data_IF_000411515385
#
_entry.id   IF_000411515385
#
_cell.length_a   1.000
_cell.length_b   1.000
_cell.length_c   1.000
_cell.angle_alpha   90.00
_cell.angle_beta   90.00
_cell.angle_gamma   90.00
#
_symmetry.space_group_name_H-M   'P 1'
#
loop_
_entity.id
_entity.type
_entity.pdbx_description
1 polymer ?
#
# COMPACT_ATOMS: atom_id res chain seq x y z
N UNK A 1 0.40 1.05 -20.28
CA UNK A 1 0.35 -0.59 -19.62
C UNK A 1 1.41 -0.39 -18.25
N UNK A 2 1.06 -0.42 -17.17
CA UNK A 2 1.87 -0.43 -16.08
C UNK A 2 1.44 -1.61 -15.25
N UNK A 3 0.46 -2.56 -15.00
CA UNK A 3 0.25 -4.16 -14.31
C UNK A 3 1.31 -5.19 -15.32
N UNK A 4 2.28 -5.54 -14.65
CA UNK A 4 3.44 -6.66 -15.16
C UNK A 4 3.19 -7.59 -14.88
N UNK A 5 2.35 -8.07 -13.56
CA UNK A 5 2.15 -9.53 -13.26
C UNK A 5 0.91 -9.45 -12.04
N UNK A 6 0.43 -10.63 -12.17
CA UNK A 6 -0.72 -11.73 -11.36
C UNK A 6 -0.36 -12.02 -10.55
N UNK A 7 -0.35 -12.00 -9.73
CA UNK A 7 -0.35 -13.32 -8.63
C UNK A 7 -1.85 -13.45 -7.72
N UNK A 8 -1.73 -15.21 -7.59
CA UNK A 8 -3.00 -15.16 -6.87
C UNK A 8 -2.70 -16.77 -5.99
N UNK A 9 -3.71 -16.07 -4.48
CA UNK A 9 -3.49 -16.71 -3.01
C UNK A 9 -5.12 -17.75 -3.32
N UNK A 10 -4.65 -19.17 -3.60
CA UNK A 10 -5.95 -19.90 -3.54
C UNK A 10 -6.70 -19.85 -2.15
N UNK A 11 -6.19 -20.27 -0.99
CA UNK A 11 -6.36 -20.36 0.04
C UNK A 11 -7.72 -19.18 0.48
N UNK A 12 -7.31 -18.00 0.17
CA UNK A 12 -8.31 -16.71 0.79
C UNK A 12 -9.27 -16.27 -0.95
N UNK A 13 -8.82 -17.23 -1.83
CA UNK A 13 -9.35 -16.68 -3.06
C UNK A 13 -9.48 -15.21 -3.50
N UNK A 14 -8.60 -14.96 -3.66
CA UNK A 14 -7.74 -13.49 -4.00
C UNK A 14 -6.91 -13.38 -5.11
N UNK A 15 -6.44 -12.28 -6.67
CA UNK A 15 -6.00 -12.18 -6.90
C UNK A 15 -5.07 -10.85 -7.04
N UNK A 16 -3.95 -10.71 -7.16
CA UNK A 16 -3.36 -9.34 -6.88
C UNK A 16 -2.67 -8.50 -8.39
N UNK A 17 -2.94 -7.79 -9.18
CA UNK A 17 -2.47 -7.18 -10.23
C UNK A 17 -1.50 -6.18 -9.72
N UNK A 18 -0.22 -6.30 -9.70
CA UNK A 18 1.12 -5.75 -9.59
C UNK A 18 1.54 -4.68 -10.51
N UNK A 19 1.77 -3.36 -10.28
CA UNK A 19 1.97 -2.21 -11.18
C UNK A 19 3.55 -2.39 -10.58
N UNK A 20 3.89 -1.40 -11.96
CA UNK A 20 5.35 -0.67 -11.64
C UNK A 20 5.07 0.76 -12.29
N UNK A 21 6.03 1.45 -11.06
CA UNK A 21 5.97 2.83 -11.00
C UNK A 21 5.27 3.58 -10.38
N UNK A 22 5.54 4.79 -9.47
CA UNK A 22 5.09 5.32 -8.32
C UNK A 22 5.26 6.97 -8.68
N UNK A 23 4.17 7.69 -8.61
CA UNK A 23 4.22 9.01 -8.30
C UNK A 23 5.02 9.66 -6.93
N UNK A 24 5.43 8.68 -5.69
CA UNK A 24 6.18 9.62 -5.08
C UNK A 24 7.48 9.05 -5.05
N UNK A 25 8.21 10.00 -4.14
CA UNK A 25 9.92 9.42 -4.38
C UNK A 25 10.13 9.08 -3.31
N UNK A 26 10.05 8.31 -2.36
CA UNK A 26 9.83 8.09 -0.68
C UNK A 26 11.47 7.84 -0.52
N UNK A 27 11.89 7.83 0.02
CA UNK A 27 13.64 7.41 0.67
C UNK A 27 13.75 6.08 0.92
N UNK A 28 12.73 5.85 1.78
CA UNK A 28 12.43 4.53 2.54
C UNK A 28 11.55 3.67 1.93
N UNK A 29 11.52 3.93 0.73
CA UNK A 29 10.56 2.47 0.13
C UNK A 29 11.02 1.36 -0.26
N UNK A 30 10.42 0.35 0.24
CA UNK A 30 10.71 -0.84 0.41
C UNK A 30 11.56 -1.75 -0.91
N UNK A 31 11.01 -1.24 -2.16
CA UNK A 31 11.38 -1.46 -3.25
C UNK A 31 12.93 -1.41 -3.06
N UNK A 32 13.57 -0.71 -2.31
CA UNK A 32 14.87 -0.07 -2.21
C UNK A 32 15.81 -1.70 -1.53
N UNK A 33 14.53 -2.52 -0.91
CA UNK A 33 15.50 -3.61 -0.29
C UNK A 33 15.96 -4.57 -1.12
N UNK A 34 15.27 -4.53 -2.56
CA UNK A 34 15.97 -5.35 -3.87
C UNK A 34 17.03 -4.06 -5.01
N UNK A 35 16.62 -3.16 -4.82
CA UNK A 35 16.93 -2.00 -5.94
C UNK A 35 18.22 -1.75 -5.37
N UNK A 36 18.06 -1.60 -4.41
CA UNK A 36 19.64 -1.26 -3.05
C UNK A 36 19.56 0.47 -3.40
N UNK A 37 20.62 1.25 -2.91
CA UNK A 37 20.62 2.51 -2.59
C UNK A 37 20.21 3.61 -3.87
N UNK A 38 20.81 3.36 -4.96
CA UNK A 38 20.26 3.65 -5.93
C UNK A 38 18.75 3.32 -6.94
N UNK A 39 17.97 2.49 -6.48
CA UNK A 39 16.85 2.23 -6.88
C UNK A 39 15.46 3.05 -6.71
N UNK A 40 15.08 3.28 -7.40
CA UNK A 40 13.54 4.28 -7.75
C UNK A 40 12.51 3.80 -6.82
N UNK A 41 12.42 4.61 -6.04
CA UNK A 41 11.00 4.32 -5.17
C UNK A 41 9.95 3.84 -5.84
N UNK A 42 9.08 2.73 -5.55
CA UNK A 42 8.06 1.86 -6.57
C UNK A 42 7.94 1.67 -7.80
N UNK A 43 9.40 1.52 -8.10
CA UNK A 43 10.08 0.58 -9.37
C UNK A 43 10.70 -0.75 -9.08
N UNK A 44 10.14 -1.82 -9.32
CA UNK A 44 10.34 -3.15 -9.17
C UNK A 44 11.69 -3.65 -9.86
N UNK A 45 12.61 -4.23 -9.34
CA UNK A 45 13.64 -4.38 -9.84
C UNK A 45 14.21 -6.29 -9.80
N UNK A 46 14.33 -7.12 -10.88
CA UNK A 46 14.66 -6.41 -11.92
C UNK A 46 13.18 -5.67 -12.54
N UNK A 47 13.63 -4.56 -13.64
CA UNK A 47 12.82 -4.45 -14.19
C UNK A 47 11.78 -5.33 -14.76
N UNK A 48 10.26 -4.71 -15.18
CA UNK A 48 10.05 -5.90 -15.72
C UNK A 48 9.87 -5.87 -17.36
N UNK A 49 10.53 -7.27 -17.96
CA UNK A 49 10.58 -7.21 -19.42
C UNK A 49 9.21 -7.02 -20.41
N UNK A 50 8.36 -7.13 -19.86
CA UNK A 50 6.79 -6.93 -20.68
C UNK A 50 5.60 -6.59 -19.52
N UNK A 51 4.62 -5.95 -19.90
CA UNK A 51 3.53 -5.78 -18.81
C UNK A 51 2.43 -6.32 -20.03
N UNK A 52 1.68 -6.69 -18.98
CA UNK A 52 0.71 -7.49 -19.67
C UNK A 52 -1.03 -6.73 -19.92
N UNK A 53 -1.10 -6.98 -21.22
CA UNK A 53 -2.11 -6.06 -21.90
C UNK A 53 -3.80 -6.33 -21.23
N UNK A 54 -4.83 -5.37 -21.70
CA UNK A 54 -5.86 -5.69 -20.70
C UNK A 54 -6.41 -7.09 -21.21
N UNK A 55 -6.79 -7.45 -22.44
CA UNK A 55 -6.73 -8.63 -22.45
C UNK A 55 -6.76 -9.85 -21.80
N UNK A 56 -5.04 -9.96 -21.62
CA UNK A 56 -4.27 -11.18 -20.76
C UNK A 56 -4.63 -10.61 -19.45
N UNK A 57 -4.98 -9.56 -18.91
CA UNK A 57 -5.11 -9.27 -17.43
C UNK A 57 -6.37 -10.17 -17.01
N UNK A 58 -7.48 -10.11 -18.00
CA UNK A 58 -9.14 -10.23 -18.01
C UNK A 58 -9.68 -11.74 -18.15
N UNK A 59 -8.39 -11.91 -19.41
CA UNK A 59 -8.14 -13.75 -19.69
C UNK A 59 -7.91 -14.66 -18.24
N UNK A 60 -6.62 -14.25 -17.87
CA UNK A 60 -6.37 -14.81 -16.14
C UNK A 60 -7.05 -14.53 -15.45
N UNK A 61 -8.02 -13.29 -15.20
CA UNK A 61 -8.89 -13.42 -14.15
C UNK A 61 -10.25 -13.91 -14.19
N UNK A 62 -10.49 -14.34 -15.99
CA UNK A 62 -11.50 -15.15 -15.94
C UNK A 62 -11.54 -16.33 -15.68
N UNK A 63 -10.24 -16.95 -16.10
CA UNK A 63 -10.05 -18.57 -16.09
C UNK A 63 -9.51 -18.73 -13.93
N UNK A 64 -9.37 -18.11 -13.62
CA UNK A 64 -9.29 -17.69 -11.48
C UNK A 64 -10.36 -17.46 -11.01
N UNK A 65 -11.34 -16.76 -11.22
CA UNK A 65 -12.28 -16.42 -10.99
C UNK A 65 -12.61 -16.17 -9.31
N UNK A 66 -11.39 -15.02 -9.00
CA UNK A 66 -10.93 -14.67 -7.75
C UNK A 66 -12.64 -13.88 -7.21
N UNK A 67 -12.29 -13.86 -5.75
CA UNK A 67 -13.76 -13.15 -5.01
C UNK A 67 -13.21 -11.84 -4.59
N UNK A 68 -11.96 -11.67 -4.82
CA UNK A 68 -11.32 -10.60 -4.46
C UNK A 68 -10.43 -9.82 -5.27
N UNK A 69 -10.16 -8.91 -5.88
CA UNK A 69 -8.95 -8.49 -6.46
C UNK A 69 -8.46 -7.21 -5.86
N UNK A 70 -6.92 -7.04 -5.32
CA UNK A 70 -6.08 -6.39 -5.22
C UNK A 70 -5.59 -5.49 -6.35
N UNK A 71 -5.11 -4.18 -6.27
CA UNK A 71 -4.17 -3.14 -7.35
C UNK A 71 -3.30 -3.02 -6.58
N UNK A 72 -2.09 -3.15 -6.55
CA UNK A 72 -1.23 -2.77 -5.69
C UNK A 72 0.17 -2.54 -6.35
N UNK A 73 1.65 -2.72 -5.80
CA UNK A 73 3.12 -2.61 -6.70
C UNK A 73 3.54 -1.18 -5.97
N UNK A 74 3.84 -0.37 -6.94
CA UNK A 74 4.33 1.00 -6.40
C UNK A 74 3.19 1.85 -6.15
N UNK A 75 2.80 2.54 -7.79
CA UNK A 75 1.17 3.16 -7.16
C UNK A 75 0.73 2.51 -8.03
N UNK A 76 -0.72 1.67 -7.75
CA UNK A 76 -1.60 1.47 -8.60
C UNK A 76 -2.22 2.27 -9.75
N UNK A 77 -2.75 3.52 -8.91
CA UNK A 77 -3.42 4.92 -9.99
C UNK A 77 -2.93 5.52 -11.05
N UNK A 78 -1.39 4.76 -11.31
CA UNK A 78 -0.48 5.26 -12.35
C UNK A 78 -0.97 4.63 -13.65
N UNK A 79 -1.83 3.20 -13.94
CA UNK A 79 -1.98 2.51 -14.79
C UNK A 79 -3.12 3.22 -15.20
N UNK A 80 -3.11 3.77 -16.30
CA UNK A 80 -4.17 4.51 -16.98
C UNK A 80 -5.33 2.90 -17.48
N UNK A 81 -5.51 2.03 -17.48
CA UNK A 81 -5.87 0.86 -17.73
C UNK A 81 -6.48 0.40 -16.17
N UNK A 82 -6.75 0.82 -15.05
CA UNK A 82 -6.65 0.78 -13.77
C UNK A 82 -8.22 0.76 -13.52
N UNK A 83 -9.03 2.10 -14.25
CA UNK A 83 -10.58 2.05 -14.04
C UNK A 83 -11.53 0.59 -14.92
N UNK A 84 -10.58 0.45 -15.95
CA UNK A 84 -11.46 -0.31 -16.80
C UNK A 84 -11.23 -2.06 -15.75
N UNK A 85 -10.25 -1.78 -15.36
CA UNK A 85 -9.78 -3.44 -14.56
C UNK A 85 -10.50 -3.27 -13.43
N UNK A 86 -11.01 -2.39 -12.74
CA UNK A 86 -11.79 -2.12 -11.38
C UNK A 86 -13.24 -2.54 -12.06
N UNK A 87 -13.71 -1.79 -13.09
CA UNK A 87 -15.09 -1.92 -13.61
C UNK A 87 -15.54 -3.45 -14.01
N UNK A 88 -14.62 -3.99 -15.24
CA UNK A 88 -14.31 -5.36 -15.28
C UNK A 88 -14.44 -6.04 -14.40
N UNK A 89 -13.61 -6.03 -13.39
CA UNK A 89 -13.60 -6.98 -11.89
C UNK A 89 -15.21 -6.93 -10.87
N UNK A 90 -15.41 -5.56 -11.19
CA UNK A 90 -17.01 -5.42 -10.23
C UNK A 90 -18.11 -5.96 -11.39
N UNK A 91 -18.57 -5.65 -12.98
CA UNK A 91 -19.10 -6.22 -13.58
C UNK A 91 -19.05 -7.29 -13.91
N UNK A 92 -18.23 -8.08 -14.31
CA UNK A 92 -17.96 -9.51 -14.90
C UNK A 92 -17.91 -10.35 -14.19
N UNK A 93 -16.67 -10.28 -12.74
CA UNK A 93 -16.28 -11.30 -12.13
C UNK A 93 -16.96 -11.06 -10.75
N UNK A 94 -18.07 -10.15 -10.60
CA UNK A 94 -18.49 -10.01 -9.16
C UNK A 94 -17.85 -10.00 -8.10
N UNK A 95 -16.59 -9.72 -8.57
CA UNK A 95 -15.74 -9.57 -7.08
C UNK A 95 -14.95 -8.16 -6.40
N UNK A 96 -14.61 -8.59 -5.54
CA UNK A 96 -14.29 -7.42 -4.22
C UNK A 96 -13.44 -6.35 -5.02
N UNK A 97 -13.42 -5.36 -5.50
CA UNK A 97 -11.69 -4.47 -5.94
C UNK A 97 -11.52 -3.64 -4.66
N UNK A 98 -10.37 -3.77 -4.45
CA UNK A 98 -9.01 -3.06 -3.56
C UNK A 98 -7.81 -2.11 -4.15
N UNK A 99 -7.75 -0.66 -4.03
CA UNK A 99 -6.53 -0.55 -3.55
C UNK A 99 -5.99 -1.45 -2.18
N UNK A 100 -4.84 -2.29 -2.54
CA UNK A 100 -4.39 -3.62 -2.02
C UNK A 100 -3.39 -2.40 -0.70
N UNK A 101 -2.00 -1.69 -1.55
CA UNK A 101 -1.64 -0.34 -0.95
C UNK A 101 -1.57 0.52 -2.52
N UNK A 102 -1.88 2.10 -1.59
CA UNK A 102 -1.85 3.30 -2.47
C UNK A 102 -1.58 4.30 -1.76
N UNK A 103 -0.64 5.52 -2.31
CA UNK A 103 0.05 6.29 -1.67
C UNK A 103 -1.41 7.54 -1.13
N UNK A 104 -2.60 7.49 -1.58
CA UNK A 104 -4.02 7.82 -1.45
C UNK A 104 -3.93 8.94 -3.02
N UNK A 105 -3.46 9.32 -3.89
CA UNK A 105 -3.14 10.08 -5.06
C UNK A 105 -4.27 10.71 -5.94
N UNK A 106 -4.69 9.17 -5.98
CA UNK A 106 -6.18 9.17 -6.97
C UNK A 106 -7.01 8.20 -5.95
N UNK A 107 -8.09 8.63 -5.08
CA UNK A 107 -8.81 7.42 -5.04
C UNK A 107 -10.67 7.65 -5.75
N UNK A 108 -10.33 8.65 -6.23
CA UNK A 108 -11.85 8.73 -7.00
C UNK A 108 -11.85 7.92 -8.62
N UNK A 109 -12.17 6.56 -8.07
CA UNK A 109 -12.10 5.18 -9.11
C UNK A 109 -13.61 4.72 -9.19
N UNK A 110 -14.10 4.81 -10.68
CA UNK A 110 -15.64 4.14 -10.26
C UNK A 110 -15.18 2.78 -9.76
N UNK A 111 -16.67 1.91 -9.25
CA UNK A 111 -16.50 0.53 -8.92
C UNK A 111 -15.66 0.49 -7.78
N UNK A 112 -14.86 1.21 -7.74
CA UNK A 112 -13.82 0.66 -6.70
C UNK A 112 -14.37 0.39 -4.87
N UNK A 113 -13.91 -0.55 -4.09
CA UNK A 113 -14.91 -1.02 -2.90
C UNK A 113 -13.96 -0.58 -1.61
N UNK A 114 -13.08 -0.11 -1.89
CA UNK A 114 -12.19 -0.23 -0.73
C UNK A 114 -10.33 0.61 -1.39
N UNK A 115 -9.60 0.72 -0.42
CA UNK A 115 -8.02 1.10 -0.81
C UNK A 115 -7.80 0.86 0.95
N UNK A 116 -6.48 0.68 0.97
CA UNK A 116 -5.38 0.67 2.32
C UNK A 116 -4.30 2.09 1.66
N UNK A 117 -4.14 2.92 2.58
CA UNK A 117 -3.50 4.42 2.08
C UNK A 117 -2.32 4.21 3.01
N UNK A 118 -1.26 3.61 2.34
CA UNK A 118 0.03 4.46 3.36
C UNK A 118 0.41 6.13 3.30
N UNK A 119 -0.10 6.76 4.41
CA UNK A 119 0.48 7.93 4.42
C UNK A 119 1.78 7.33 4.92
N UNK A 120 2.38 9.13 4.72
CA UNK A 120 3.72 9.50 4.77
C UNK A 120 4.68 10.24 5.85
N UNK A 121 4.01 11.28 6.52
CA UNK A 121 4.06 11.97 7.12
C UNK A 121 3.15 12.82 7.75
N UNK A 122 2.70 13.61 8.58
CA UNK A 122 1.55 14.30 9.16
C UNK A 122 2.05 15.73 8.70
N UNK A 123 3.25 16.10 9.21
CA UNK A 123 3.51 17.49 9.03
C UNK A 123 3.99 17.65 7.43
N UNK A 124 3.64 18.90 6.65
CA UNK A 124 3.35 19.55 5.47
C UNK A 124 4.78 19.52 4.88
N UNK A 125 5.99 19.70 5.67
CA UNK A 125 7.09 19.87 5.36
C UNK A 125 7.81 18.77 5.08
N UNK A 126 7.41 17.89 6.08
CA UNK A 126 8.34 16.11 6.04
C UNK A 126 7.47 15.85 4.64
N UNK A 127 6.11 15.98 5.01
CA UNK A 127 5.37 14.95 3.80
C UNK A 127 5.91 15.00 2.70
N UNK A 128 6.08 17.21 1.86
CA UNK A 128 6.31 17.31 0.49
C UNK A 128 8.24 16.46 0.58
N UNK A 129 8.78 17.17 1.55
CA UNK A 129 10.20 16.25 1.36
C UNK A 129 10.39 15.21 1.41
N UNK A 130 9.35 14.40 1.48
CA UNK A 130 9.77 12.31 1.65
C UNK A 130 8.80 12.24 -0.05
N UNK A 131 7.67 12.90 0.03
CA UNK A 131 7.59 12.79 -1.23
C UNK A 131 7.20 13.27 -2.72
N UNK A 132 7.61 14.23 -2.37
CA UNK A 132 7.05 15.61 -3.35
C UNK A 132 6.01 15.89 -3.96
N UNK A 133 4.83 15.82 -2.82
CA UNK A 133 3.86 16.12 -3.06
C UNK A 133 3.11 16.58 -1.68
N UNK A 134 2.11 18.18 -2.21
CA UNK A 134 2.01 18.17 -1.04
C UNK A 134 0.83 17.13 0.46
N UNK A 135 1.11 17.45 1.41
CA UNK A 135 -0.22 16.60 2.15
C UNK A 135 -1.53 16.80 2.04
N UNK A 136 -2.32 17.92 1.43
CA UNK A 136 -3.45 18.23 1.26
C UNK A 136 -4.50 17.38 0.51
N UNK A 137 -3.19 16.88 -0.62
CA UNK A 137 -3.81 16.16 -1.87
C UNK A 137 -4.41 15.14 -0.89
N UNK A 138 -3.15 14.35 -0.32
CA UNK A 138 -3.50 12.86 0.22
C UNK A 138 -4.89 12.77 1.22
N UNK A 139 -4.57 13.92 2.31
CA UNK A 139 -5.69 13.72 3.56
C UNK A 139 -7.21 14.61 2.83
N UNK A 140 -7.38 15.38 1.89
CA UNK A 140 -8.34 15.63 1.17
C UNK A 140 -8.73 14.44 0.17
N UNK A 141 -8.74 13.64 -0.15
CA UNK A 141 -8.56 12.26 -1.09
C UNK A 141 -9.29 11.44 0.06
N UNK A 142 -8.54 11.24 1.19
CA UNK A 142 -8.78 10.39 1.63
C UNK A 142 -10.31 10.75 2.18
N UNK A 143 -10.46 11.76 3.17
CA UNK A 143 -11.94 12.61 3.70
C UNK A 143 -13.04 12.19 2.73
N UNK A 144 -12.53 12.27 1.44
CA UNK A 144 -13.49 12.28 0.20
C UNK A 144 -13.63 11.05 -0.26
N UNK A 145 -13.29 10.14 -0.19
CA UNK A 145 -13.05 8.92 -0.61
C UNK A 145 -14.41 8.34 0.57
N UNK A 146 -13.80 8.61 1.77
CA UNK A 146 -14.47 8.24 3.45
C UNK A 146 -15.79 8.59 2.90
N UNK A 147 -16.15 9.68 2.25
CA UNK A 147 -17.35 10.62 2.98
C UNK A 147 -18.24 9.95 1.50
N UNK A 148 -17.43 9.48 0.72
CA UNK A 148 -18.44 8.74 -0.64
C UNK A 148 -18.58 7.55 -0.65
N UNK A 149 -18.04 6.86 1.08
CA UNK A 149 -18.73 5.49 1.56
C UNK A 149 -17.70 4.50 0.94
N UNK A 150 -16.37 4.67 0.59
CA UNK A 150 -15.49 3.80 0.65
C UNK A 150 -14.22 2.93 1.54
N UNK A 151 -14.45 1.72 1.67
CA UNK A 151 -13.98 0.91 3.02
C UNK A 151 -12.38 1.00 3.16
N UNK A 152 -12.41 2.44 3.84
CA UNK A 152 -10.94 2.26 4.09
C UNK A 152 -9.87 1.82 5.13
N UNK A 153 -8.77 2.35 5.01
CA UNK A 153 -7.95 1.21 6.21
C UNK A 153 -6.55 2.45 5.88
N UNK A 154 -5.88 2.72 7.07
CA UNK A 154 -5.07 3.71 6.80
C UNK A 154 -3.66 2.55 7.26
N UNK A 155 -2.13 3.08 6.87
CA UNK A 155 -1.32 2.94 7.05
C UNK A 155 -0.20 3.64 7.51
N UNK A 156 0.99 3.18 8.33
CA UNK A 156 2.10 4.60 8.45
C UNK A 156 3.27 3.60 8.36
N UNK A 157 4.46 3.44 7.92
CA UNK A 157 5.93 3.64 8.22
C UNK A 157 6.48 4.30 9.81
N UNK A 158 6.57 3.49 10.90
CA UNK A 158 7.03 4.11 11.77
C UNK A 158 8.72 4.24 11.70
N UNK A 159 9.03 5.42 11.80
CA UNK A 159 10.97 5.50 11.73
C UNK A 159 11.77 6.04 12.73
N UNK A 160 11.71 6.08 13.46
CA UNK A 160 12.33 6.82 14.86
C UNK A 160 13.09 8.04 14.34
N UNK A 161 13.08 9.24 15.07
CA UNK A 161 13.84 10.69 14.20
C UNK A 161 13.71 10.93 13.05
N UNK A 162 12.63 10.66 12.37
CA UNK A 162 12.01 10.64 11.05
C UNK A 162 10.41 11.28 10.96
N UNK A 163 9.51 9.94 11.01
CA UNK A 163 8.13 9.59 10.82
C UNK A 163 7.38 8.93 12.30
N UNK A 164 8.04 10.06 13.50
CA UNK A 164 8.03 9.76 15.01
C UNK A 164 6.64 9.78 15.69
N UNK A 165 6.65 9.50 16.85
CA UNK A 165 5.67 9.88 17.33
C UNK A 165 4.88 10.79 17.28
N UNK A 166 5.37 12.08 17.15
CA UNK A 166 4.78 13.36 17.01
C UNK A 166 4.02 13.31 15.38
N UNK A 167 4.37 12.85 14.56
CA UNK A 167 3.73 12.44 13.30
C UNK A 167 2.70 11.29 12.92
N UNK A 168 2.86 10.54 14.22
CA UNK A 168 1.90 9.20 14.69
C UNK A 168 0.91 9.71 14.62
N UNK A 169 0.95 11.07 16.24
CA UNK A 169 -0.10 10.98 16.71
C UNK A 169 -0.65 12.33 16.07
N UNK A 170 -0.17 12.85 14.99
CA UNK A 170 -1.12 14.14 14.11
C UNK A 170 -1.90 13.40 13.19
N UNK A 171 -1.34 11.99 12.85
CA UNK A 171 -2.13 11.33 11.74
C UNK A 171 -3.48 10.32 12.28
N UNK A 172 -3.26 10.52 13.63
CA UNK A 172 -4.16 9.58 14.23
C UNK A 172 -5.55 10.44 14.87
N UNK A 173 -5.09 11.15 15.30
CA UNK A 173 -5.67 12.66 15.84
C UNK A 173 -6.80 13.20 14.16
N UNK A 174 -5.89 13.30 13.21
CA UNK A 174 -6.75 13.69 11.70
C UNK A 174 -7.55 11.99 11.28
N UNK A 175 -7.70 11.07 11.72
CA UNK A 175 -8.30 9.44 11.58
C UNK A 175 -9.59 9.49 12.22
N UNK A 176 -9.22 10.12 13.76
CA UNK A 176 -9.90 9.66 14.95
C UNK A 176 -11.38 10.72 14.57
N UNK A 177 -11.52 12.21 14.08
CA UNK A 177 -11.93 12.69 13.78
C UNK A 177 -12.75 12.68 12.54
N UNK A 178 -12.67 11.61 11.69
CA UNK A 178 -13.51 11.13 10.26
C UNK A 178 -14.49 9.83 11.51
N UNK A 179 -13.54 8.78 11.94
CA UNK A 179 -14.09 7.53 12.66
C UNK A 179 -13.13 6.89 13.40
N UNK A 180 -13.33 6.67 14.61
CA UNK A 180 -12.26 5.93 15.60
C UNK A 180 -12.42 4.50 15.20
N UNK A 181 -12.92 4.25 14.36
CA UNK A 181 -12.78 2.54 13.86
C UNK A 181 -12.38 2.33 12.39
N UNK A 182 -11.69 3.32 11.95
CA UNK A 182 -10.83 3.10 10.76
C UNK A 182 -9.63 2.00 11.15
N UNK A 183 -9.63 1.14 10.15
CA UNK A 183 -8.40 0.41 10.40
C UNK A 183 -6.85 1.15 10.45
N UNK A 184 -6.23 1.26 11.44
CA UNK A 184 -4.41 1.69 11.10
C UNK A 184 -3.82 0.64 11.77
N UNK A 185 -2.97 0.19 10.19
CA UNK A 185 -1.72 -0.49 10.66
C UNK A 185 0.03 -0.08 10.79
N UNK A 186 0.33 0.63 11.94
CA UNK A 186 1.78 0.83 12.15
C UNK A 186 2.83 -0.01 11.80
N UNK A 187 3.32 -0.24 10.75
CA UNK A 187 4.84 -0.49 10.42
C UNK A 187 6.00 0.06 10.80
N UNK A 188 6.55 -1.28 11.59
CA UNK A 188 7.68 -0.78 11.99
C UNK A 188 9.01 -0.80 10.38
N UNK A 189 9.67 0.59 10.40
CA UNK A 189 10.63 0.63 9.17
C UNK A 189 11.92 -0.37 9.24
N UNK A 190 11.84 -1.07 7.91
CA UNK A 190 12.74 -1.92 7.73
C UNK A 190 13.81 -1.26 6.87
N UNK A 191 15.09 -1.25 7.91
CA UNK A 191 16.15 -0.71 6.93
C UNK A 191 16.59 -0.40 5.97
N UNK A 192 16.37 0.82 4.62
CA UNK A 192 16.78 0.34 3.31
C UNK A 192 17.87 0.85 3.27
N UNK A 193 19.21 0.55 1.55
CA UNK A 193 20.25 0.86 1.73
C UNK A 193 20.37 2.25 1.50
N UNK A 194 21.08 2.90 1.95
CA UNK A 194 21.79 4.60 1.75
C UNK A 194 20.77 5.60 2.73
N UNK A 195 20.59 5.07 3.80
CA UNK A 195 19.35 5.59 5.04
C UNK A 195 20.52 5.56 5.93
N UNK A 196 20.05 6.53 6.95
CA UNK A 196 20.72 6.24 8.16
C UNK A 196 20.06 5.43 9.75
N UNK A 197 18.60 6.05 8.88
CA UNK A 197 17.65 5.26 9.94
C UNK A 197 17.70 3.75 10.13
N UNK A 198 17.31 3.37 11.65
CA UNK A 198 17.46 2.03 12.53
C UNK A 198 16.13 1.74 12.35
N UNK A 199 16.06 0.09 12.40
CA UNK A 199 14.77 -0.26 12.39
C UNK A 199 14.20 0.02 13.90
N UNK A 200 13.11 -0.01 13.79
CA UNK A 200 12.30 0.40 15.38
C UNK A 200 12.95 -0.68 16.61
N UNK A 201 13.08 -0.72 18.04
CA UNK A 201 12.91 -1.43 18.84
C UNK A 201 11.69 -1.77 19.39
N UNK A 202 11.62 -3.07 19.70
CA UNK A 202 10.28 -3.52 20.20
C UNK A 202 9.52 -2.53 21.03
N UNK A 203 9.88 -1.75 22.32
CA UNK A 203 9.51 -1.12 22.87
C UNK A 203 9.31 0.51 22.33
N UNK A 204 9.93 0.71 20.97
CA UNK A 204 9.26 2.14 20.18
C UNK A 204 7.85 1.39 19.11
N UNK A 205 8.06 0.52 19.12
CA UNK A 205 6.63 -0.44 18.31
C UNK A 205 5.73 -0.12 19.36
N UNK A 206 5.78 -0.77 20.82
CA UNK A 206 4.88 -0.96 21.50
C UNK A 206 4.21 0.61 22.10
N UNK A 207 5.30 1.40 22.29
CA UNK A 207 4.80 3.26 22.71
C UNK A 207 4.33 3.32 21.78
N UNK A 208 4.28 3.71 20.09
CA UNK A 208 3.41 4.19 19.06
C UNK A 208 2.13 3.89 18.98
N UNK A 209 2.23 1.91 19.65
CA UNK A 209 0.71 1.17 19.01
C UNK A 209 -0.32 1.40 20.22
N UNK A 210 0.43 1.95 21.50
CA UNK A 210 -0.22 2.14 22.84
C UNK A 210 -0.69 4.11 22.24
N UNK A 211 0.02 4.56 22.11
CA UNK A 211 -0.26 6.12 21.19
C UNK A 211 -1.56 6.03 20.49
N UNK A 212 -1.71 5.28 19.36
CA UNK A 212 -2.44 5.26 18.53
C UNK A 212 -3.71 4.27 18.72
N UNK A 213 -3.99 3.48 20.00
CA UNK A 213 -4.79 2.62 20.40
C UNK A 213 -5.56 3.93 21.35
N UNK A 214 -4.80 5.14 22.16
CA UNK A 214 -5.66 6.25 22.73
C UNK A 214 -6.34 6.97 21.92
N UNK A 215 -6.27 7.02 20.04
CA UNK A 215 -7.18 7.57 19.45
C UNK A 215 -7.89 6.74 18.30
N UNK A 216 -7.66 5.55 18.15
CA UNK A 216 -8.46 4.50 17.19
C UNK A 216 -8.60 3.48 18.11
N UNK A 217 -10.17 2.69 17.37
CA UNK A 217 -10.27 1.07 18.56
C UNK A 217 -9.47 -0.19 17.48
N UNK A 218 -9.07 0.03 16.45
CA UNK A 218 -8.71 -0.80 14.94
C UNK A 218 -7.41 -0.37 14.76
N UNK A 219 -6.25 -0.65 16.14
CA UNK A 219 -4.93 -1.00 15.50
C UNK A 219 -3.96 -2.55 15.80
N UNK A 220 -3.13 -1.66 14.63
CA UNK A 220 -2.19 -3.14 14.73
C UNK A 220 -1.02 -2.35 14.46
N UNK A 221 0.38 -3.55 15.21
CA UNK A 221 1.31 -3.03 14.35
C UNK A 221 2.25 -4.49 13.32
N UNK A 222 3.18 -3.87 12.60
CA UNK A 222 3.97 -5.26 12.71
C UNK A 222 5.60 -4.32 12.92
N UNK A 223 6.17 -5.69 12.78
CA UNK A 223 7.74 -5.28 13.07
C UNK A 223 8.97 -6.31 12.51
N UNK A 224 9.09 -6.10 11.34
CA UNK A 224 9.39 -6.96 10.57
C UNK A 224 11.32 -6.90 10.53
N UNK A 225 11.88 -7.84 10.46
CA UNK A 225 13.40 -7.97 9.98
C UNK A 225 13.26 -7.93 8.45
N UNK A 226 14.38 -7.26 7.94
CA UNK A 226 14.52 -7.48 6.61
C UNK A 226 14.44 -8.84 6.05
N UNK A 227 15.31 -9.70 6.41
CA UNK A 227 15.25 -10.98 5.79
C UNK A 227 13.46 -11.65 5.95
N UNK A 228 12.65 -11.36 6.77
CA UNK A 228 11.09 -11.54 6.92
C UNK A 228 10.61 -10.64 5.60
N UNK A 229 10.67 -9.27 5.40
CA UNK A 229 10.18 -8.94 4.30
C UNK A 229 10.47 -9.28 3.25
N UNK A 230 12.12 -9.41 3.15
CA UNK A 230 11.99 -10.43 1.25
C UNK A 230 11.51 -11.42 1.07
N UNK A 231 11.95 -12.73 2.34
CA UNK A 231 10.79 -13.79 2.16
C UNK A 231 9.73 -14.03 2.54
N UNK A 232 8.88 -14.44 1.22
CA UNK A 232 7.39 -13.92 1.52
C UNK A 232 6.72 -15.66 1.85
N UNK A 233 7.62 -16.44 2.69
CA UNK A 233 7.35 -17.76 3.05
C UNK A 233 7.13 -17.25 4.62
N UNK A 234 8.76 -16.69 5.01
CA UNK A 234 8.21 -16.06 6.73
C UNK A 234 7.21 -15.42 6.92
N UNK A 235 6.14 -14.61 6.23
CA UNK A 235 5.18 -14.05 6.36
C UNK A 235 3.74 -14.84 6.79
N UNK A 236 2.50 -14.97 7.40
CA UNK A 236 1.86 -15.22 7.30
C UNK A 236 1.01 -15.95 5.96
N UNK A 237 0.30 -16.76 6.09
CA UNK A 237 -0.35 -17.53 4.82
C UNK A 237 -0.93 -17.24 3.95
N UNK A 238 -1.07 -15.57 4.23
CA UNK A 238 -2.30 -14.61 3.27
C UNK A 238 -0.78 -14.08 1.93
N UNK A 239 0.10 -14.11 2.70
CA UNK A 239 1.24 -14.05 1.31
C UNK A 239 2.03 -15.38 0.74
N UNK A 240 1.39 -16.47 0.94
CA UNK A 240 1.21 -17.70 0.33
C UNK A 240 0.79 -17.43 -1.03
N UNK A 241 1.52 -16.71 -2.17
CA UNK A 241 0.71 -16.15 -3.34
C UNK A 241 1.82 -17.13 -4.75
N UNK A 242 0.92 -18.04 -5.97
CA UNK A 242 1.57 -17.94 -7.44
C UNK A 242 1.40 -16.80 -8.02
N UNK A 243 2.45 -16.89 -8.94
CA UNK A 243 2.57 -16.34 -10.46
C UNK A 243 1.80 -17.30 -11.20
N UNK A 244 0.78 -16.06 -11.22
CA UNK A 244 -0.01 -16.56 -12.37
C UNK A 244 -0.49 -16.13 -13.65
N UNK A 245 -0.02 -14.93 -14.00
CA UNK A 245 0.54 -14.19 -15.39
C UNK A 245 1.62 -13.16 -15.32
N UNK A 246 2.35 -13.27 -15.95
CA UNK A 246 3.64 -12.14 -16.44
C UNK A 246 4.76 -12.62 -15.34
N UNK A 247 5.68 -11.51 -14.96
CA UNK A 247 7.22 -12.65 -14.42
C UNK A 247 7.30 -11.07 -13.17
#
# INVERSE_FOLDING_TARGET
MAFYRITYNEKYNFATLHNWGCTFHCPFCSYKLRSGKDGRPGFAEPKPVAFLSVEEQKECLLKLKPEKVFFMGGEPTVAKELPEMVQFCKETLKAQTKLGHTNGSNLDIPFLDGANIGFKAWSEDLHLQITGRPKSLIYNNFSSAFDKGLTLAANMVFIPKLVDLDELEGLCSYLSKLSKDIPFHIMGYIPVPGLPYLRPTDQEIQVATQLALSYLNNVKSSHLTTKEALDLTARDDRFNVKIVAGV
#
